data_IF_206987112497
#
_entry.id   IF_206987112497
#
_cell.length_a   1.000
_cell.length_b   1.000
_cell.length_c   1.000
_cell.angle_alpha   90.00
_cell.angle_beta   90.00
_cell.angle_gamma   90.00
#
_symmetry.space_group_name_H-M   'P 1'
#
loop_
_entity.id
_entity.type
_entity.pdbx_description
1 polymer ?
#
# COMPACT_ATOMS: atom_id res chain seq x y z
N UNK A 1 -28.97 -12.92 19.24
CA UNK A 1 -27.99 -13.10 17.88
C UNK A 1 -26.85 -12.68 18.00
N UNK A 2 -25.52 -14.02 17.96
CA UNK A 2 -24.47 -14.00 19.31
C UNK A 2 -23.60 -12.55 18.19
N UNK A 3 -23.23 -11.58 18.78
CA UNK A 3 -21.81 -11.02 18.56
C UNK A 3 -20.64 -12.13 18.65
N UNK A 4 -20.37 -12.85 17.78
CA UNK A 4 -18.80 -13.06 17.88
C UNK A 4 -17.97 -11.85 17.85
N UNK A 5 -17.47 -11.15 18.55
CA UNK A 5 -16.72 -10.56 18.54
C UNK A 5 -15.17 -11.64 18.59
N UNK A 6 -14.71 -12.01 17.09
CA UNK A 6 -13.13 -12.29 17.11
C UNK A 6 -12.15 -11.16 17.58
N UNK A 7 -11.81 -11.29 19.34
CA UNK A 7 -10.95 -11.02 19.84
C UNK A 7 -9.38 -11.24 19.06
N UNK A 8 -8.74 -10.65 18.66
CA UNK A 8 -7.63 -11.31 18.03
C UNK A 8 -6.50 -11.73 19.20
N UNK A 9 -5.88 -12.62 18.85
CA UNK A 9 -5.36 -13.82 20.00
C UNK A 9 -4.02 -12.77 20.26
N UNK A 10 -3.46 -12.63 21.27
CA UNK A 10 -2.38 -11.42 22.04
C UNK A 10 -1.37 -12.12 20.86
N UNK A 11 -1.03 -13.20 20.19
CA UNK A 11 -0.16 -13.71 19.62
C UNK A 11 -0.11 -13.00 17.47
N UNK A 12 -1.51 -13.13 17.39
CA UNK A 12 -1.40 -12.53 16.48
C UNK A 12 -1.76 -10.95 16.45
N UNK A 13 -1.62 -10.29 17.33
CA UNK A 13 -1.69 -8.87 17.52
C UNK A 13 0.22 -9.08 17.57
N UNK A 14 1.08 -9.57 18.52
CA UNK A 14 2.22 -9.66 18.84
C UNK A 14 3.05 -9.85 17.20
N UNK A 15 2.39 -10.65 16.50
CA UNK A 15 3.05 -11.14 15.16
C UNK A 15 2.96 -9.81 14.15
N UNK A 16 1.70 -9.16 14.50
CA UNK A 16 1.72 -8.10 13.08
C UNK A 16 2.71 -6.70 14.15
N UNK A 17 2.64 -6.64 15.28
CA UNK A 17 3.72 -5.61 15.80
C UNK A 17 4.67 -5.65 15.93
N UNK A 18 5.24 -7.31 15.59
CA UNK A 18 6.73 -8.03 15.16
C UNK A 18 7.19 -7.41 13.75
N UNK A 19 5.97 -7.73 12.89
CA UNK A 19 6.40 -7.03 11.23
C UNK A 19 6.62 -5.88 11.33
N UNK A 20 5.70 -5.36 11.69
CA UNK A 20 5.63 -3.56 11.44
C UNK A 20 7.01 -3.06 12.37
N UNK A 21 6.81 -3.77 13.52
CA UNK A 21 8.37 -3.19 14.00
C UNK A 21 9.99 -3.61 13.23
N UNK A 22 9.85 -4.79 13.03
CA UNK A 22 10.97 -4.88 11.90
C UNK A 22 11.31 -4.32 11.46
N UNK A 23 10.60 -3.57 10.57
CA UNK A 23 10.84 -2.05 9.80
C UNK A 23 11.12 -0.83 10.56
N UNK A 24 11.19 -0.67 11.86
CA UNK A 24 12.09 0.31 12.61
C UNK A 24 13.44 -0.11 13.34
N UNK A 25 13.96 -0.96 12.70
CA UNK A 25 15.33 -1.29 12.72
C UNK A 25 16.83 -1.32 11.82
N UNK A 26 16.54 -0.07 11.17
CA UNK A 26 18.03 0.56 10.73
C UNK A 26 19.04 0.55 11.69
N UNK A 27 18.29 0.85 13.11
CA UNK A 27 18.85 1.85 14.08
C UNK A 27 20.14 0.72 14.91
N UNK A 28 20.32 -0.72 14.39
CA UNK A 28 21.47 -1.54 15.13
C UNK A 28 22.55 -1.53 14.17
N UNK A 29 22.20 -1.41 13.06
CA UNK A 29 24.06 -0.98 12.29
C UNK A 29 23.99 0.06 12.43
N UNK A 30 23.90 1.58 12.72
CA UNK A 30 24.64 2.54 13.39
C UNK A 30 25.08 2.74 14.64
N UNK A 31 24.98 1.91 15.26
CA UNK A 31 24.94 1.19 16.83
C UNK A 31 26.64 1.16 16.85
N UNK A 32 26.82 0.19 15.53
CA UNK A 32 28.20 -0.91 15.42
C UNK A 32 29.32 0.10 14.79
N UNK A 33 28.75 1.59 13.90
CA UNK A 33 29.56 2.54 13.84
C UNK A 33 29.71 3.49 14.16
N UNK A 34 29.16 3.54 15.73
CA UNK A 34 29.17 4.83 16.42
C UNK A 34 30.36 4.29 17.83
N UNK A 35 30.42 3.06 17.55
CA UNK A 35 30.86 2.39 19.33
C UNK A 35 32.42 2.15 18.98
N UNK A 36 32.99 2.45 17.76
CA UNK A 36 34.57 1.98 17.93
C UNK A 36 35.85 2.96 17.20
N UNK A 37 35.79 4.44 17.52
CA UNK A 37 36.88 5.55 17.40
C UNK A 37 36.92 6.46 17.04
N UNK A 38 36.00 7.60 17.73
CA UNK A 38 36.17 8.94 17.34
C UNK A 38 37.59 9.03 17.73
N UNK A 39 39.13 9.36 16.97
CA UNK A 39 40.12 10.67 17.41
C UNK A 39 40.85 10.59 16.53
N UNK A 40 41.04 9.81 15.08
CA UNK A 40 42.49 10.09 14.28
C UNK A 40 42.09 10.13 12.96
N UNK A 41 41.60 11.06 12.33
CA UNK A 41 41.03 11.49 11.04
C UNK A 41 40.88 13.01 10.82
N UNK A 42 41.76 14.05 11.32
CA UNK A 42 41.54 15.79 11.16
C UNK A 42 42.39 15.71 10.43
N UNK A 43 43.44 15.31 9.65
CA UNK A 43 43.84 15.75 8.87
C UNK A 43 43.88 14.73 7.55
N UNK A 44 43.31 15.28 6.64
CA UNK A 44 43.53 15.11 5.03
C UNK A 44 42.30 15.85 3.96
N UNK A 45 42.04 16.99 4.49
CA UNK A 45 41.31 17.48 3.32
C UNK A 45 42.03 17.40 2.02
N UNK A 46 41.93 16.55 0.91
CA UNK A 46 42.13 16.32 -0.53
C UNK A 46 40.50 16.14 -0.73
N UNK A 47 40.02 17.33 -2.02
CA UNK A 47 39.22 17.29 -2.79
C UNK A 47 39.36 16.50 -4.02
N UNK A 48 39.30 15.16 -3.95
CA UNK A 48 39.22 14.58 -4.76
C UNK A 48 38.04 13.66 -4.82
N UNK A 49 37.25 13.65 -5.99
CA UNK A 49 36.73 13.10 -6.86
C UNK A 49 36.27 11.57 -6.41
N UNK A 50 35.43 11.38 -5.64
CA UNK A 50 35.24 10.23 -5.53
C UNK A 50 34.08 9.80 -6.17
N UNK A 51 34.20 9.23 -7.43
CA UNK A 51 33.33 8.42 -7.68
C UNK A 51 33.32 6.95 -7.70
N UNK A 52 32.45 7.03 -6.52
CA UNK A 52 32.00 5.47 -6.39
C UNK A 52 31.19 4.56 -7.23
N UNK A 53 31.38 3.70 -7.74
CA UNK A 53 30.24 3.35 -8.90
C UNK A 53 29.01 3.08 -7.42
N UNK A 54 27.98 4.47 -7.62
CA UNK A 54 26.82 4.24 -6.83
C UNK A 54 25.81 2.93 -8.05
N UNK A 55 25.76 1.90 -7.05
CA UNK A 55 24.32 0.86 -7.45
C UNK A 55 23.55 1.62 -7.64
N UNK A 56 22.93 1.06 -8.96
CA UNK A 56 21.86 1.81 -9.70
C UNK A 56 20.74 1.60 -8.35
N UNK A 57 20.16 2.74 -7.74
CA UNK A 57 19.25 2.76 -6.40
C UNK A 57 17.77 2.34 -6.77
N UNK A 58 18.19 0.71 -6.68
CA UNK A 58 17.09 -0.01 -6.61
C UNK A 58 15.50 0.04 -6.54
N UNK A 59 14.20 1.26 -6.91
CA UNK A 59 13.40 1.52 -6.70
C UNK A 59 12.71 0.36 -6.04
N UNK A 60 12.13 0.47 -4.55
CA UNK A 60 11.10 -0.75 -4.00
C UNK A 60 10.13 -0.29 -4.17
N UNK A 61 9.09 -1.19 -4.63
CA UNK A 61 7.67 -0.60 -4.15
C UNK A 61 6.91 -1.60 -3.37
N UNK A 62 5.74 -1.37 -2.52
CA UNK A 62 5.20 -2.17 -1.52
C UNK A 62 3.94 -2.47 -2.36
N UNK A 63 3.44 -3.56 -2.14
CA UNK A 63 2.01 -4.06 -2.26
C UNK A 63 1.59 -4.99 -1.35
N UNK A 64 0.20 -4.40 -0.78
CA UNK A 64 -0.42 -5.08 -0.03
C UNK A 64 -1.35 -5.86 -0.93
N UNK A 65 -1.60 -7.45 -0.44
CA UNK A 65 -2.28 -8.60 -0.76
C UNK A 65 -3.37 -8.88 0.76
N UNK A 66 -5.12 -8.75 0.11
CA UNK A 66 -6.25 -8.43 0.58
C UNK A 66 -6.90 -9.68 0.57
N UNK A 67 -7.82 -10.15 0.82
CA UNK A 67 -9.11 -10.88 0.36
C UNK A 67 -9.11 -11.71 1.74
N UNK A 68 -10.44 -12.67 1.31
CA UNK A 68 -11.27 -13.51 2.58
C UNK A 68 -10.53 -14.80 2.72
N UNK A 69 -10.57 -15.43 3.68
CA UNK A 69 -9.95 -16.86 4.16
C UNK A 69 -10.21 -17.82 2.74
N UNK A 70 -9.12 -18.31 2.28
CA UNK A 70 -8.95 -19.67 1.12
C UNK A 70 -9.59 -19.33 0.00
N UNK A 71 -9.57 -17.83 -0.32
CA UNK A 71 -9.08 -17.34 -1.47
C UNK A 71 -7.94 -17.74 -2.65
N UNK A 72 -6.84 -17.96 -1.78
CA UNK A 72 -5.59 -18.48 -2.58
C UNK A 72 -4.40 -17.50 -2.92
N UNK A 73 -5.23 -16.51 -1.64
CA UNK A 73 -3.40 -15.03 -1.47
C UNK A 73 -2.22 -15.78 -1.27
N UNK A 74 -2.23 -16.78 -0.38
CA UNK A 74 -0.48 -17.02 -0.22
C UNK A 74 -0.35 -18.25 -1.51
N UNK A 75 -1.40 -18.85 -2.18
CA UNK A 75 -0.99 -19.36 -3.51
C UNK A 75 -0.42 -18.54 -4.41
N UNK A 76 -0.87 -17.01 -5.28
CA UNK A 76 -0.76 -16.55 -5.90
C UNK A 76 0.68 -15.81 -5.40
N UNK A 77 1.00 -15.31 -4.29
CA UNK A 77 2.37 -14.77 -3.70
C UNK A 77 3.39 -16.09 -3.67
N UNK A 78 3.53 -17.44 -3.88
CA UNK A 78 4.14 -18.26 -3.84
C UNK A 78 4.50 -18.82 -5.15
N UNK A 79 3.23 -18.86 -5.88
CA UNK A 79 3.60 -19.02 -7.16
C UNK A 79 4.58 -17.54 -8.34
N UNK A 80 4.13 -16.52 -7.23
CA UNK A 80 4.63 -15.44 -8.00
C UNK A 80 6.42 -15.43 -8.14
N UNK A 81 6.50 -15.79 -6.33
CA UNK A 81 7.98 -16.11 -6.03
C UNK A 81 8.23 -17.20 -6.43
N UNK A 82 7.82 -17.85 -7.49
CA UNK A 82 9.07 -19.04 -8.21
C UNK A 82 9.79 -18.51 -9.15
N UNK A 83 8.84 -17.35 -9.65
CA UNK A 83 9.79 -17.24 -11.02
C UNK A 83 10.22 -15.89 -10.87
N UNK A 84 10.11 -14.89 -9.76
CA UNK A 84 10.68 -13.56 -9.55
C UNK A 84 11.42 -13.25 -7.93
N UNK A 85 12.40 -14.38 -7.87
CA UNK A 85 13.13 -14.30 -6.92
C UNK A 85 14.11 -13.23 -6.63
N UNK A 86 14.19 -12.51 -5.73
CA UNK A 86 15.31 -11.53 -5.10
C UNK A 86 16.59 -12.81 -5.35
N UNK A 87 17.82 -12.02 -5.63
CA UNK A 87 18.91 -12.61 -5.72
C UNK A 87 19.48 -12.52 -3.74
N UNK A 88 18.53 -11.30 -2.93
CA UNK A 88 19.28 -11.58 -1.60
C UNK A 88 18.24 -12.41 -0.84
N UNK A 89 18.58 -13.39 -0.51
CA UNK A 89 17.73 -15.10 -0.01
C UNK A 89 17.83 -14.01 1.86
N UNK A 90 17.90 -13.24 2.06
CA UNK A 90 18.15 -12.84 3.39
C UNK A 90 16.83 -12.25 4.01
N UNK A 91 15.92 -11.61 3.11
CA UNK A 91 14.57 -10.62 3.30
C UNK A 91 13.54 -11.61 2.54
N UNK A 92 12.59 -12.11 2.99
CA UNK A 92 11.75 -12.75 2.78
C UNK A 92 10.71 -11.84 2.47
N UNK A 93 9.88 -12.23 1.15
CA UNK A 93 8.30 -11.63 0.42
C UNK A 93 9.67 -10.37 -0.51
N UNK A 94 10.44 -10.35 -0.42
CA UNK A 94 10.95 -9.56 -1.44
C UNK A 94 11.12 -10.31 -2.98
N UNK A 95 10.77 -9.51 -4.25
CA UNK A 95 11.01 -10.19 -5.74
C UNK A 95 11.32 -9.32 -6.59
N UNK A 96 12.57 -9.30 -7.27
CA UNK A 96 12.73 -8.83 -8.61
C UNK A 96 11.70 -8.77 -9.56
N UNK A 97 11.35 -7.10 -10.26
CA UNK A 97 10.24 -7.43 -11.48
C UNK A 97 10.81 -6.12 -12.44
N UNK A 98 11.21 -6.64 -13.43
CA UNK A 98 11.42 -6.03 -13.98
C UNK A 98 10.50 -5.72 -15.19
N UNK A 99 9.77 -4.40 -15.26
CA UNK A 99 8.94 -3.28 -16.07
C UNK A 99 9.39 -2.61 -17.54
N UNK A 100 8.90 -2.85 -18.45
CA UNK A 100 8.81 -1.60 -19.73
C UNK A 100 9.03 -0.60 -18.87
N UNK A 101 10.05 0.35 -19.13
CA UNK A 101 9.68 1.96 -19.12
C UNK A 101 8.61 2.36 -20.34
N UNK A 102 8.15 2.98 -20.04
CA UNK A 102 7.03 4.39 -20.46
C UNK A 102 7.96 5.17 -21.84
N UNK A 103 7.84 4.75 -22.96
CA UNK A 103 8.22 5.38 -23.76
C UNK A 103 8.61 7.29 -24.46
N UNK A 104 7.84 7.74 -23.06
CA UNK A 104 8.14 8.91 -23.38
C UNK A 104 9.00 10.00 -23.30
N UNK A 105 10.28 9.21 -23.05
CA UNK A 105 11.52 9.88 -22.51
C UNK A 105 13.19 9.98 -23.57
N UNK A 106 12.74 9.18 -24.57
CA UNK A 106 13.80 8.68 -25.62
C UNK A 106 13.67 8.37 -26.60
N UNK A 107 13.47 9.66 -27.96
CA UNK A 107 13.96 9.30 -29.07
C UNK A 107 14.83 8.38 -29.64
N UNK A 108 15.26 6.84 -29.40
CA UNK A 108 16.41 6.70 -29.79
C UNK A 108 16.46 5.16 -29.48
N UNK A 109 15.44 4.28 -30.25
CA UNK A 109 15.41 3.13 -30.68
C UNK A 109 15.80 1.65 -29.64
N UNK A 110 16.10 1.84 -28.33
CA UNK A 110 16.21 1.09 -27.01
C UNK A 110 15.21 1.16 -25.87
N UNK A 111 13.82 -0.21 -26.09
CA UNK A 111 13.01 -0.17 -25.06
C UNK A 111 13.71 -0.39 -23.89
N UNK A 112 14.08 0.64 -23.09
CA UNK A 112 14.76 0.52 -21.41
C UNK A 112 13.73 -0.13 -20.64
N UNK A 113 14.35 -1.13 -19.99
CA UNK A 113 13.65 -1.87 -18.80
C UNK A 113 14.26 -1.11 -17.60
N UNK A 114 13.26 -1.44 -16.71
CA UNK A 114 13.21 -0.87 -15.35
C UNK A 114 13.31 -1.80 -14.38
N UNK A 115 14.34 -2.68 -13.52
CA UNK A 115 13.95 -3.03 -12.45
C UNK A 115 13.54 -2.70 -11.26
N UNK A 116 12.85 -3.41 -10.34
CA UNK A 116 12.25 -2.57 -9.45
C UNK A 116 12.24 -3.94 -8.50
N UNK A 117 12.23 -3.40 -7.08
CA UNK A 117 12.12 -4.77 -5.97
C UNK A 117 10.87 -4.83 -4.84
N UNK A 118 10.00 -5.80 -5.60
CA UNK A 118 8.79 -5.69 -5.02
C UNK A 118 8.78 -6.46 -3.59
N UNK A 119 8.17 -5.44 -2.71
CA UNK A 119 7.95 -6.18 -1.27
C UNK A 119 6.11 -6.09 -0.90
N UNK A 120 5.91 -7.66 -1.12
CA UNK A 120 4.78 -7.78 -0.92
C UNK A 120 4.44 -7.81 0.88
N UNK A 121 3.10 -7.93 1.15
CA UNK A 121 2.12 -8.16 2.65
C UNK A 121 1.03 -8.88 2.44
N UNK A 122 0.95 -9.96 2.58
CA UNK A 122 -0.65 -10.39 2.83
C UNK A 122 -0.59 -10.22 4.07
N UNK A 123 -1.87 -9.89 4.46
CA UNK A 123 -2.87 -9.53 5.42
C UNK A 123 -3.91 -10.88 5.84
N UNK A 124 -4.48 -11.18 6.64
CA UNK A 124 -5.04 -12.57 7.37
C UNK A 124 -6.62 -11.86 7.30
N UNK A 125 -7.87 -12.97 6.79
CA UNK A 125 -8.92 -12.33 6.93
C UNK A 125 -8.87 -12.74 8.91
N UNK A 126 -10.28 -11.65 8.98
CA UNK A 126 -10.38 -10.59 8.76
C UNK A 126 -9.81 -9.20 8.96
N UNK A 127 -8.72 -8.75 8.89
CA UNK A 127 -7.96 -7.96 9.09
C UNK A 127 -8.32 -6.54 8.37
N UNK A 128 -8.70 -6.32 7.12
CA UNK A 128 -9.07 -5.32 6.68
C UNK A 128 -10.49 -5.06 7.82
N UNK A 129 -11.66 -5.48 7.46
CA UNK A 129 -12.66 -5.54 8.66
C UNK A 129 -12.28 -4.83 10.22
N UNK A 130 -11.60 -5.58 10.34
CA UNK A 130 -11.12 -5.52 12.06
C UNK A 130 -10.36 -4.30 12.22
N UNK A 131 -8.95 -4.52 11.41
CA UNK A 131 -8.31 -3.11 11.80
C UNK A 131 -8.77 -1.63 11.40
N UNK A 132 -9.74 -1.69 10.65
CA UNK A 132 -10.26 -0.79 10.30
C UNK A 132 -11.55 -0.14 11.46
N UNK A 133 -12.30 -1.00 12.30
CA UNK A 133 -13.06 -1.05 13.26
C UNK A 133 -12.75 -0.55 14.43
N UNK A 134 -11.71 -0.96 14.64
CA UNK A 134 -10.81 -1.40 16.15
C UNK A 134 -9.46 -0.62 16.27
N UNK A 135 -8.65 -0.42 14.84
CA UNK A 135 -7.36 0.07 15.32
C UNK A 135 -7.40 1.00 13.71
N UNK A 136 -8.23 2.35 13.38
CA UNK A 136 -8.69 3.13 12.52
C UNK A 136 -6.76 3.67 11.66
N UNK A 137 -5.95 3.59 12.87
CA UNK A 137 -4.84 4.33 12.81
C UNK A 137 -3.57 3.25 12.06
N UNK A 138 -3.64 2.08 12.57
CA UNK A 138 -3.35 0.71 11.76
C UNK A 138 -3.56 1.09 10.56
N UNK A 139 -4.67 1.08 10.12
CA UNK A 139 -5.57 0.75 9.27
C UNK A 139 -5.00 2.08 7.69
N UNK A 140 -4.69 3.20 8.38
CA UNK A 140 -4.32 5.04 7.84
C UNK A 140 -3.21 3.73 7.79
N UNK A 141 -1.79 4.00 8.82
CA UNK A 141 -0.91 3.64 8.42
C UNK A 141 -0.14 2.46 7.38
N UNK A 142 -0.99 1.48 7.25
CA UNK A 142 -0.58 0.50 6.73
C UNK A 142 -0.81 0.61 5.08
N UNK A 143 -2.16 1.94 4.65
CA UNK A 143 -2.36 2.08 3.94
C UNK A 143 -1.41 3.39 2.95
N UNK A 144 -1.22 4.18 3.98
CA UNK A 144 0.24 5.22 3.73
C UNK A 144 1.34 4.93 3.34
N UNK A 145 1.72 3.47 3.83
CA UNK A 145 3.19 3.08 3.85
C UNK A 145 3.33 2.40 2.14
N UNK A 146 2.61 1.26 1.82
CA UNK A 146 1.74 0.98 0.20
C UNK A 146 1.94 1.69 -0.53
N UNK A 147 1.85 1.27 -1.46
CA UNK A 147 1.65 1.88 -2.84
C UNK A 147 0.62 1.61 -3.54
N UNK A 148 0.51 0.62 -3.43
CA UNK A 148 -0.87 -0.73 -3.77
C UNK A 148 -1.57 -1.69 -3.21
N UNK A 149 -2.53 -2.45 -3.51
CA UNK A 149 -3.05 -3.50 -3.09
C UNK A 149 -3.58 -4.89 -4.24
N UNK A 150 -3.66 -6.02 -4.03
CA UNK A 150 -4.17 -6.92 -4.79
C UNK A 150 -4.97 -6.88 -3.99
N UNK A 151 -6.56 -7.28 -4.53
CA UNK A 151 -7.76 -7.13 -3.76
C UNK A 151 -8.02 -8.88 -4.71
N UNK A 152 -8.36 -9.65 -3.34
CA UNK A 152 -8.32 -10.91 -4.16
C UNK A 152 -9.71 -12.21 -4.10
N UNK A 153 -10.80 -12.29 -4.68
CA UNK A 153 -11.95 -13.13 -4.60
C UNK A 153 -11.75 -14.73 -4.73
N UNK A 154 -12.11 -15.49 -4.70
CA UNK A 154 -12.42 -17.27 -4.85
C UNK A 154 -13.96 -16.86 -6.27
N UNK A 155 -13.39 -17.23 -7.38
CA UNK A 155 -14.65 -17.49 -8.18
C UNK A 155 -15.69 -18.70 -8.28
N UNK A 156 -15.31 -19.35 -7.13
CA UNK A 156 -16.07 -20.74 -6.59
C UNK A 156 -17.00 -20.18 -5.36
N UNK A 157 -16.82 -18.80 -5.16
CA UNK A 157 -17.31 -18.35 -3.23
C UNK A 157 -18.19 -16.77 -3.86
N UNK A 158 -18.92 -16.83 -4.28
CA UNK A 158 -19.21 -15.76 -4.38
C UNK A 158 -19.16 -14.70 -2.88
N UNK A 159 -19.52 -14.38 -1.68
CA UNK A 159 -19.45 -14.29 -0.57
C UNK A 159 -17.95 -13.48 -0.57
N UNK A 160 -16.84 -14.07 -1.05
CA UNK A 160 -15.30 -13.70 -1.27
C UNK A 160 -15.53 -12.86 -2.16
N UNK A 161 -16.44 -12.09 -3.37
CA UNK A 161 -16.09 -11.02 -4.28
C UNK A 161 -16.35 -10.22 -3.90
N UNK A 162 -17.97 -10.39 -2.76
CA UNK A 162 -18.45 -9.15 -1.71
C UNK A 162 -17.88 -8.60 -0.68
N UNK A 163 -16.58 -9.54 -0.10
CA UNK A 163 -15.97 -9.63 0.34
C UNK A 163 -14.61 -8.49 0.07
N UNK A 164 -14.38 -9.03 -1.12
CA UNK A 164 -13.45 -8.27 -2.06
C UNK A 164 -13.87 -6.09 -2.38
N UNK A 165 -15.14 -6.39 -2.79
CA UNK A 165 -15.52 -5.09 -3.26
C UNK A 165 -15.91 -4.26 -1.95
N UNK A 166 -16.19 -4.79 -0.78
CA UNK A 166 -16.03 -4.54 0.70
C UNK A 166 -15.01 -3.78 0.60
N UNK A 167 -13.67 -4.80 0.76
CA UNK A 167 -12.52 -3.87 0.89
C UNK A 167 -12.06 -2.66 -0.24
N UNK A 168 -12.01 -2.60 -0.92
CA UNK A 168 -12.12 -1.88 -2.23
C UNK A 168 -12.76 -0.27 -2.06
N UNK A 169 -13.93 -0.83 -1.51
CA UNK A 169 -14.76 0.83 -1.35
C UNK A 169 -13.93 1.06 0.06
N UNK A 170 -14.07 0.46 0.91
CA UNK A 170 -13.02 1.04 2.11
C UNK A 170 -12.26 1.57 2.31
N UNK A 171 -11.30 0.72 0.99
CA UNK A 171 -9.97 1.68 1.19
C UNK A 171 -10.13 3.51 -0.22
N UNK A 172 -10.74 3.24 -1.21
CA UNK A 172 -11.49 4.24 -1.67
C UNK A 172 -11.85 5.22 -0.84
N UNK A 173 -13.26 5.20 -0.21
CA UNK A 173 -13.65 5.72 0.69
C UNK A 173 -12.33 6.16 1.54
N UNK A 174 -11.45 5.56 2.30
CA UNK A 174 -10.24 6.10 3.22
C UNK A 174 -9.24 7.24 2.46
N UNK A 175 -9.15 6.93 1.26
CA UNK A 175 -8.34 7.77 0.70
C UNK A 175 -9.11 9.16 -0.18
N UNK A 176 -10.91 9.14 -0.21
CA UNK A 176 -11.35 9.91 -0.35
C UNK A 176 -11.72 11.50 1.14
N UNK A 177 -11.51 10.56 1.87
CA UNK A 177 -11.89 11.21 3.12
C UNK A 177 -10.71 12.03 3.62
N UNK A 178 -9.80 11.90 3.42
CA UNK A 178 -7.96 12.58 3.40
C UNK A 178 -7.89 13.90 3.44
N UNK A 179 -8.38 14.33 4.21
CA UNK A 179 -8.16 16.34 3.81
C UNK A 179 -7.26 16.85 2.80
N UNK A 180 -7.63 17.75 1.71
CA UNK A 180 -6.40 18.03 1.10
C UNK A 180 -5.07 18.79 1.61
N UNK A 181 -5.14 18.94 3.09
CA UNK A 181 -4.57 19.59 3.94
C UNK A 181 -3.68 18.44 5.16
N UNK A 182 -3.11 18.05 5.07
CA UNK A 182 -2.22 17.44 6.11
C UNK A 182 -1.15 17.32 6.11
N UNK A 183 0.11 18.21 6.67
CA UNK A 183 1.39 17.95 6.49
C UNK A 183 1.77 16.73 7.56
N UNK A 184 1.02 16.12 8.17
CA UNK A 184 1.49 15.28 9.26
C UNK A 184 0.91 13.87 9.06
N UNK A 185 0.48 13.43 7.59
CA UNK A 185 0.68 12.04 7.04
C UNK A 185 2.40 11.72 6.44
N UNK A 186 3.18 12.72 6.92
CA UNK A 186 4.82 12.37 6.60
C UNK A 186 4.77 10.90 7.82
N UNK A 187 5.43 10.03 7.77
CA UNK A 187 5.80 8.95 8.23
C UNK A 187 6.75 9.37 9.71
N UNK A 188 6.05 9.07 10.70
CA UNK A 188 6.74 9.66 12.02
C UNK A 188 8.36 9.22 12.01
N UNK A 189 8.98 8.79 11.21
CA UNK A 189 10.23 8.28 10.92
C UNK A 189 11.47 9.34 10.90
N UNK A 190 10.81 10.72 11.41
CA UNK A 190 12.53 11.10 11.79
C UNK A 190 12.21 11.37 12.96
N UNK A 191 13.13 10.86 13.49
CA UNK A 191 13.90 10.31 14.67
C UNK A 191 14.30 11.94 14.95
N UNK A 192 13.94 11.88 16.64
CA UNK A 192 13.69 13.41 17.37
C UNK A 192 15.04 13.09 17.82
N UNK A 193 16.19 13.79 16.76
CA UNK A 193 17.66 14.08 17.66
C UNK A 193 17.29 14.81 18.94
N UNK A 194 17.47 14.35 19.96
CA UNK A 194 17.65 14.72 21.35
C UNK A 194 19.07 16.01 21.13
N UNK A 195 18.65 17.03 21.27
CA UNK A 195 19.69 17.87 21.35
C UNK A 195 19.57 19.84 20.69
N UNK A 196 18.76 19.74 19.66
CA UNK A 196 18.71 21.28 19.23
C UNK A 196 17.27 22.11 20.20
N UNK A 197 17.99 22.55 20.94
CA UNK A 197 16.76 23.86 20.88
C UNK A 197 17.00 25.08 20.16
N UNK A 198 16.28 24.42 18.86
CA UNK A 198 16.71 25.42 17.65
C UNK A 198 14.90 26.22 17.68
N UNK A 199 15.02 27.58 17.67
CA UNK A 199 13.76 27.96 17.78
C UNK A 199 12.46 27.74 16.43
N UNK A 200 11.34 26.84 16.86
CA UNK A 200 10.25 26.80 15.94
C UNK A 200 9.67 27.89 15.89
N UNK A 201 10.29 28.79 15.06
CA UNK A 201 9.67 30.07 14.04
C UNK A 201 8.42 29.89 13.10
N UNK A 202 6.93 29.16 13.58
CA UNK A 202 6.21 28.97 12.58
C UNK A 202 5.90 29.64 11.62
N UNK A 203 6.87 29.26 10.43
CA UNK A 203 5.97 29.71 8.66
C UNK A 203 5.14 28.28 8.45
N UNK A 204 4.16 28.54 9.24
CA UNK A 204 2.88 27.42 8.72
C UNK A 204 3.22 27.67 7.55
N UNK A 205 4.04 27.22 6.41
CA UNK A 205 3.78 27.20 4.99
C UNK A 205 2.58 25.97 4.93
N UNK A 206 1.37 26.68 4.53
CA UNK A 206 0.06 25.71 4.28
C UNK A 206 0.56 24.98 2.57
N UNK A 207 1.49 23.89 2.91
CA UNK A 207 1.54 22.91 1.39
C UNK A 207 0.22 22.46 1.18
N UNK A 208 -0.22 22.50 0.24
CA UNK A 208 -1.27 21.64 -0.58
C UNK A 208 -0.80 20.61 -0.54
N UNK A 209 -1.74 19.44 0.56
CA UNK A 209 -1.47 17.87 -0.04
C UNK A 209 -1.85 17.83 -1.17
N UNK A 210 -0.72 17.30 -1.94
CA UNK A 210 -0.82 16.24 -3.32
C UNK A 210 -1.61 15.04 -2.17
N UNK A 211 -2.93 14.75 -2.65
CA UNK A 211 -3.56 13.12 -2.40
C UNK A 211 -3.02 12.30 -3.24
N UNK A 212 -2.30 11.64 -2.94
CA UNK A 212 -1.42 10.25 -3.87
C UNK A 212 -2.99 8.97 -4.18
N UNK A 213 -2.79 8.85 -5.58
CA UNK A 213 -3.69 7.93 -5.60
C UNK A 213 -3.00 6.40 -5.42
N UNK A 214 -4.08 5.42 -4.64
CA UNK A 214 -3.70 4.24 -4.51
C UNK A 214 -3.76 3.24 -5.35
N UNK A 215 -3.22 2.31 -5.78
CA UNK A 215 -2.79 1.26 -7.14
C UNK A 215 -3.64 0.09 -6.42
N UNK A 216 -4.81 -0.30 -7.90
CA UNK A 216 -6.00 -1.11 -6.67
C UNK A 216 -6.20 -2.08 -8.07
N UNK A 217 -5.58 -3.20 -8.16
CA UNK A 217 -6.04 -4.46 -8.86
C UNK A 217 -7.35 -5.63 -7.91
N UNK A 218 -8.06 -5.90 -8.66
CA UNK A 218 -8.85 -6.79 -8.41
C UNK A 218 -8.96 -8.00 -9.07
N UNK A 219 -8.85 -9.16 -8.19
CA UNK A 219 -8.07 -10.48 -8.96
C UNK A 219 -9.10 -11.70 -8.88
N UNK A 220 -10.02 -12.16 -9.19
CA UNK A 220 -10.90 -13.21 -9.67
C UNK A 220 -10.18 -14.63 -9.62
N UNK A 221 -9.60 -15.27 -7.75
CA UNK A 221 -8.48 -16.41 -8.12
C UNK A 221 -9.20 -17.90 -8.47
N UNK A 222 -8.54 -19.04 -9.08
CA UNK A 222 -8.93 -20.60 -9.35
C UNK A 222 -9.89 -20.51 -10.01
N UNK A 223 -9.48 -20.00 -11.43
CA UNK A 223 -10.47 -19.66 -12.66
C UNK A 223 -9.88 -21.32 -13.19
N UNK A 224 -9.31 -22.20 -12.40
CA UNK A 224 -8.84 -23.30 -13.59
C UNK A 224 -10.21 -24.40 -13.18
N UNK A 225 -10.94 -23.93 -12.12
CA UNK A 225 -12.40 -24.83 -11.91
C UNK A 225 -12.86 -24.81 -13.45
N UNK A 226 -12.93 -24.38 -14.30
CA UNK A 226 -13.73 -24.48 -15.70
C UNK A 226 -12.69 -25.86 -16.65
N UNK A 227 -11.89 -25.68 -16.35
CA UNK A 227 -10.66 -26.72 -16.60
C UNK A 227 -10.78 -28.01 -16.26
N UNK A 228 -11.04 -28.29 -14.87
CA UNK A 228 -11.23 -29.29 -13.99
C UNK A 228 -13.03 -29.95 -13.75
N UNK A 229 -13.48 -29.11 -13.91
CA UNK A 229 -14.81 -29.05 -13.97
C UNK A 229 -15.84 -29.72 -15.13
N UNK A 230 -14.95 -29.24 -16.04
CA UNK A 230 -15.40 -29.83 -17.31
C UNK A 230 -14.87 -31.47 -17.59
N UNK A 231 -13.99 -32.08 -17.09
CA UNK A 231 -13.57 -32.94 -17.10
C UNK A 231 -14.25 -33.99 -16.31
N UNK A 232 -14.76 -33.17 -15.15
CA UNK A 232 -15.87 -33.79 -13.70
C UNK A 232 -16.91 -34.51 -14.11
N UNK A 233 -17.57 -33.09 -15.39
CA UNK A 233 -18.91 -33.78 -15.36
C UNK A 233 -19.05 -34.77 -16.78
N UNK A 234 -17.85 -34.60 -17.71
CA UNK A 234 -17.66 -35.63 -18.71
C UNK A 234 -17.17 -36.92 -18.16
N UNK A 235 -16.32 -37.23 -17.35
CA UNK A 235 -15.98 -38.33 -16.82
C UNK A 235 -17.14 -38.55 -15.41
N UNK A 236 -17.93 -38.08 -14.90
CA UNK A 236 -19.47 -38.50 -14.29
C UNK A 236 -20.47 -39.03 -15.09
N UNK A 237 -20.34 -38.27 -16.41
CA UNK A 237 -21.45 -39.01 -17.44
C UNK A 237 -20.96 -40.09 -18.30
N UNK A 238 -19.62 -40.36 -18.64
CA UNK A 238 -19.34 -41.89 -18.53
C UNK A 238 -19.12 -42.53 -17.62
N UNK A 239 -18.77 -42.60 -16.45
CA UNK A 239 -19.02 -43.14 -15.46
C UNK A 239 -20.76 -43.92 -15.07
N UNK A 240 -21.61 -42.51 -15.57
CA UNK A 240 -23.11 -43.06 -15.25
C UNK A 240 -23.54 -43.75 -16.14
N UNK A 241 -22.97 -43.36 -17.47
CA UNK A 241 -23.17 -44.37 -18.63
C UNK A 241 -22.66 -45.97 -18.77
N UNK A 242 -21.41 -46.05 -18.26
CA UNK A 242 -20.85 -47.44 -18.18
C UNK A 242 -21.41 -48.17 -16.76
N UNK A 243 -22.03 -47.22 -15.49
CA UNK A 243 -22.50 -48.34 -14.50
C UNK A 243 -24.03 -48.52 -14.86
N UNK A 244 -24.93 -47.49 -15.90
CA UNK A 244 -26.24 -48.09 -16.76
C UNK A 244 -26.17 -49.17 -17.73
N UNK A 245 -24.85 -49.24 -18.51
CA UNK A 245 -24.31 -50.50 -19.05
C UNK A 245 -23.66 -51.64 -18.29
N UNK A 246 -23.29 -51.46 -16.66
CA UNK A 246 -22.85 -52.93 -16.30
C UNK A 246 -23.89 -53.15 -15.34
N UNK A 247 -25.21 -52.69 -15.31
CA UNK A 247 -26.08 -53.27 -14.14
C UNK A 247 -25.65 -53.77 -12.86
N UNK A 248 -24.40 -53.22 -12.29
CA UNK A 248 -23.42 -53.60 -11.45
C UNK A 248 -23.49 -52.76 -9.75
N UNK A 249 -24.79 -53.63 -8.89
CA UNK A 249 -24.57 -52.39 -7.24
C UNK A 249 -23.28 -52.52 -6.98
N UNK A 250 -22.84 -51.42 -6.41
CA UNK A 250 -21.53 -51.02 -6.23
C UNK A 250 -21.47 -50.38 -4.72
N UNK A 251 -21.92 -51.58 -4.13
CA UNK A 251 -21.95 -51.25 -2.18
C UNK A 251 -20.46 -51.45 -1.67
N UNK A 252 -19.79 -52.23 -2.27
CA UNK A 252 -18.83 -53.69 -2.00
C UNK A 252 -17.13 -52.87 -1.82
N UNK A 253 -17.09 -51.73 -2.32
CA UNK A 253 -15.29 -51.67 -2.31
C UNK A 253 -14.93 -50.47 -1.64
N UNK A 254 -14.85 -50.51 -0.17
CA UNK A 254 -14.41 -49.19 0.75
C UNK A 254 -13.03 -49.11 0.49
N UNK A 255 -12.69 -48.63 -0.76
CA UNK A 255 -11.45 -47.70 -0.87
C UNK A 255 -11.89 -45.86 -0.40
N UNK A 256 -11.05 -45.59 0.60
CA UNK A 256 -11.52 -44.41 1.28
C UNK A 256 -10.66 -43.11 -0.11
N UNK A 257 -11.49 -42.91 -0.95
CA UNK A 257 -11.55 -41.94 -1.61
C UNK A 257 -12.29 -40.61 -1.39
N UNK A 258 -12.44 -40.82 -0.35
CA UNK A 258 -13.55 -39.92 0.15
C UNK A 258 -12.31 -38.07 0.63
N UNK A 259 -11.24 -38.23 0.36
CA UNK A 259 -10.11 -37.38 1.10
C UNK A 259 -9.85 -36.31 -0.59
N UNK A 260 -9.63 -37.21 -1.34
CA UNK A 260 -9.62 -36.64 -2.76
C UNK A 260 -10.50 -35.43 -3.97
N UNK A 261 -11.94 -35.95 -3.32
CA UNK A 261 -13.11 -35.59 -3.79
C UNK A 261 -13.49 -34.27 -3.58
N UNK A 262 -12.75 -34.07 -2.20
CA UNK A 262 -12.92 -32.59 -1.86
C UNK A 262 -12.65 -31.33 -1.95
N UNK A 263 -13.58 -30.85 -2.38
CA UNK A 263 -13.34 -29.49 -2.95
C UNK A 263 -12.82 -29.02 -4.78
N UNK A 264 -12.70 -29.81 -5.52
CA UNK A 264 -12.68 -28.83 -6.81
C UNK A 264 -14.31 -28.13 -7.02
N UNK A 265 -14.51 -27.01 -6.40
CA UNK A 265 -15.63 -25.95 -6.49
C UNK A 265 -15.93 -25.77 -7.73
N UNK A 266 -17.57 -26.02 -8.02
CA UNK A 266 -17.74 -25.54 -8.86
C UNK A 266 -17.82 -24.05 -9.04
N UNK A 267 -17.44 -23.36 -10.73
CA UNK A 267 -17.26 -21.77 -10.54
C UNK A 267 -18.70 -21.38 -10.11
N UNK A 268 -19.08 -20.41 -9.12
CA UNK A 268 -19.89 -19.82 -9.11
C UNK A 268 -20.50 -18.30 -9.06
N UNK A 269 -19.13 -17.62 -9.75
CA UNK A 269 -18.65 -16.27 -9.94
C UNK A 269 -18.50 -16.34 -11.44
N UNK A 270 -19.09 -15.53 -12.33
CA UNK A 270 -18.63 -15.42 -13.42
C UNK A 270 -17.88 -14.16 -14.21
N UNK A 271 -16.96 -14.36 -14.95
CA UNK A 271 -16.27 -12.99 -15.83
C UNK A 271 -16.63 -12.18 -15.66
N UNK A 272 -18.28 -11.79 -16.07
CA UNK A 272 -18.48 -10.61 -16.51
C UNK A 272 -19.40 -10.06 -15.01
N UNK A 273 -19.59 -10.69 -14.20
CA UNK A 273 -19.50 -10.16 -12.49
C UNK A 273 -18.54 -9.47 -12.27
N UNK A 274 -17.42 -10.55 -12.15
CA UNK A 274 -16.09 -10.32 -11.68
C UNK A 274 -15.90 -8.88 -11.97
N UNK A 275 -15.46 -9.08 -13.52
CA UNK A 275 -15.08 -7.37 -14.10
C UNK A 275 -16.33 -6.32 -13.99
N UNK A 276 -18.10 -6.24 -13.98
CA UNK A 276 -18.91 -5.44 -13.27
C UNK A 276 -18.47 -4.88 -12.03
N UNK A 277 -18.14 -6.20 -10.92
CA UNK A 277 -17.84 -5.52 -9.66
C UNK A 277 -16.62 -4.40 -9.63
N UNK A 278 -15.47 -4.90 -10.64
CA UNK A 278 -14.45 -4.27 -10.69
C UNK A 278 -14.70 -2.13 -10.90
N UNK A 279 -15.65 -2.91 -12.20
CA UNK A 279 -16.15 -1.45 -12.69
C UNK A 279 -16.93 -0.40 -12.19
N UNK A 280 -17.53 -0.78 -11.05
CA UNK A 280 -18.71 -0.17 -10.48
C UNK A 280 -17.70 0.60 -9.05
N UNK A 281 -16.81 -0.17 -8.49
CA UNK A 281 -15.71 0.73 -7.92
C UNK A 281 -14.81 1.42 -8.80
N UNK A 282 -15.33 2.13 -9.61
CA UNK A 282 -14.35 2.76 -10.97
C UNK A 282 -12.70 2.44 -10.77
N UNK A 283 -12.14 0.95 -10.59
CA UNK A 283 -11.15 0.70 -11.34
C UNK A 283 -11.01 1.38 -12.62
N UNK A 284 -9.51 0.91 -13.16
CA UNK A 284 -9.45 1.23 -14.59
C UNK A 284 -9.94 -0.24 -15.60
N UNK A 285 -10.38 -0.01 -16.50
CA UNK A 285 -10.38 -0.96 -16.77
C UNK A 285 -9.97 -2.17 -17.16
N UNK A 286 -8.32 -1.70 -17.25
CA UNK A 286 -7.33 -3.09 -16.90
C UNK A 286 -6.73 -3.57 -15.61
N UNK A 287 -7.42 -3.04 -14.57
CA UNK A 287 -7.50 -3.41 -13.33
C UNK A 287 -8.25 -4.44 -12.50
N UNK A 288 -8.81 -5.67 -13.42
CA UNK A 288 -9.22 -6.62 -13.06
C UNK A 288 -8.60 -7.80 -13.99
N UNK A 289 -8.49 -9.01 -13.07
CA UNK A 289 -7.35 -10.61 -13.47
C UNK A 289 -8.36 -11.20 -13.09
N UNK A 290 -8.92 -12.22 -13.77
CA UNK A 290 -8.98 -13.77 -13.22
C UNK A 290 -7.34 -14.75 -13.25
N UNK A 291 -6.96 -15.36 -12.12
CA UNK A 291 -5.73 -15.66 -11.75
C UNK A 291 -6.17 -17.69 -12.02
N UNK A 292 -4.98 -18.62 -11.95
CA UNK A 292 -5.19 -19.64 -11.68
C UNK A 292 -3.74 -19.75 -10.75
N UNK A 293 -3.73 -19.37 -9.20
CA UNK A 293 -2.18 -19.35 -8.59
C UNK A 293 -2.12 -20.96 -8.46
N UNK A 294 -2.75 -21.76 -8.24
CA UNK A 294 -2.52 -23.08 -7.39
C UNK A 294 -2.33 -24.01 -8.75
N UNK A 295 -2.67 -24.14 -10.26
CA UNK A 295 -2.66 -25.27 -10.67
C UNK A 295 -1.73 -25.08 -11.94
N UNK A 296 -2.45 -23.64 -12.89
CA UNK A 296 -1.87 -23.08 -14.28
C UNK A 296 -0.69 -22.30 -14.01
N UNK A 297 -1.06 -21.06 -13.07
CA UNK A 297 -0.26 -19.96 -12.93
C UNK A 297 -0.55 -18.86 -13.69
N UNK A 298 -1.73 -19.37 -14.33
CA UNK A 298 -2.28 -17.99 -15.44
C UNK A 298 -2.41 -17.09 -14.70
N UNK A 299 -1.88 -15.60 -15.83
CA UNK A 299 -1.51 -14.45 -15.40
C UNK A 299 -1.85 -14.16 -13.73
N UNK A 300 -0.83 -14.82 -12.89
CA UNK A 300 0.03 -14.77 -11.90
C UNK A 300 0.69 -13.38 -12.00
N UNK A 301 2.01 -13.54 -13.11
CA UNK A 301 2.79 -12.32 -13.16
C UNK A 301 2.12 -11.21 -13.60
N UNK A 302 1.18 -11.14 -14.52
CA UNK A 302 0.20 -9.82 -14.94
C UNK A 302 -0.15 -9.33 -13.94
N UNK A 303 -0.65 -9.80 -13.21
CA UNK A 303 -1.57 -9.32 -12.10
C UNK A 303 -0.84 -8.20 -10.97
N UNK A 304 0.71 -8.89 -10.70
CA UNK A 304 1.65 -8.16 -9.84
C UNK A 304 2.72 -7.33 -10.90
N UNK A 305 2.83 -7.37 -12.30
CA UNK A 305 3.24 -6.06 -13.38
C UNK A 305 2.58 -5.12 -13.34
N UNK A 306 0.70 -5.45 -13.59
CA UNK A 306 -0.27 -4.10 -13.53
C UNK A 306 -0.07 -3.36 -12.44
N UNK A 307 -0.70 -3.88 -10.90
CA UNK A 307 -0.44 -3.20 -10.01
C UNK A 307 0.89 -2.27 -10.01
N UNK A 308 2.03 -3.02 -10.33
CA UNK A 308 3.45 -2.36 -10.21
C UNK A 308 3.40 -0.92 -10.97
N UNK A 309 2.80 -0.91 -12.37
CA UNK A 309 2.96 -0.01 -13.72
C UNK A 309 2.20 0.89 -12.98
N UNK A 310 1.00 0.62 -12.35
CA UNK A 310 -0.02 1.71 -11.59
C UNK A 310 0.62 1.99 -10.31
N UNK A 311 1.40 1.60 -9.26
CA UNK A 311 2.07 1.76 -8.44
C UNK A 311 3.02 3.14 -9.04
N UNK A 312 4.16 2.74 -10.19
CA UNK A 312 4.64 3.53 -10.18
C UNK A 312 4.59 5.03 -10.86
N UNK A 313 3.42 4.61 -11.53
CA UNK A 313 2.52 5.69 -12.72
C UNK A 313 2.13 6.78 -11.43
N UNK A 314 1.44 6.30 -10.53
CA UNK A 314 0.77 7.06 -9.66
C UNK A 314 1.69 7.71 -8.31
N UNK A 315 2.92 7.13 -8.19
CA UNK A 315 4.27 7.86 -7.70
C UNK A 315 4.83 9.24 -8.43
N UNK A 316 5.24 8.67 -9.72
CA UNK A 316 5.35 10.14 -11.03
C UNK A 316 4.30 10.97 -10.94
N UNK A 317 3.48 10.99 -11.02
CA UNK A 317 2.29 11.70 -10.60
C UNK A 317 1.94 12.80 -9.40
N UNK A 318 2.29 11.89 -8.30
CA UNK A 318 1.97 12.52 -7.18
C UNK A 318 3.68 13.64 -7.04
N UNK A 319 5.20 12.97 -7.59
CA UNK A 319 6.47 13.69 -7.27
C UNK A 319 6.36 15.10 -8.43
N UNK A 320 5.77 14.89 -9.20
CA UNK A 320 5.04 15.97 -10.62
C UNK A 320 4.33 17.21 -9.57
N UNK A 321 3.26 16.85 -9.56
CA UNK A 321 1.95 17.39 -8.64
C UNK A 321 2.65 17.77 -7.36
N UNK A 322 3.55 17.38 -6.95
CA UNK A 322 4.40 18.29 -5.53
C UNK A 322 5.18 18.82 -6.54
N UNK A 323 6.23 18.76 -6.79
CA UNK A 323 7.22 19.71 -7.37
C UNK A 323 6.51 21.07 -8.11
N UNK A 324 5.11 20.74 -8.43
CA UNK A 324 4.38 21.79 -8.99
C UNK A 324 3.94 22.95 -8.15
N UNK A 325 3.75 22.44 -7.12
CA UNK A 325 2.82 23.28 -5.85
C UNK A 325 4.04 23.96 -5.10
N UNK A 326 5.33 23.06 -4.78
CA UNK A 326 6.85 23.38 -3.97
C UNK A 326 7.14 24.86 -5.13
N UNK A 327 7.15 25.07 -6.57
CA UNK A 327 7.42 25.89 -7.45
C UNK A 327 6.45 26.96 -7.30
N UNK A 328 4.97 26.61 -7.08
CA UNK A 328 4.17 27.74 -7.14
C UNK A 328 4.34 28.21 -5.64
N UNK A 329 4.33 27.77 -4.87
CA UNK A 329 4.76 28.16 -3.18
C UNK A 329 5.60 29.40 -3.03
N UNK A 330 6.80 29.20 -3.95
CA UNK A 330 7.38 30.08 -3.93
C UNK A 330 7.50 31.35 -4.68
N UNK A 331 7.17 31.22 -5.46
CA UNK A 331 7.16 32.48 -6.36
C UNK A 331 5.56 33.18 -6.03
N UNK A 332 4.88 32.49 -5.32
CA UNK A 332 4.06 33.57 -4.31
C UNK A 332 4.36 34.39 -2.80
N UNK A 333 5.73 33.61 -2.45
CA UNK A 333 6.45 34.30 -1.45
C UNK A 333 6.96 35.70 -2.28
N UNK A 334 7.89 35.60 -3.02
CA UNK A 334 8.62 36.41 -3.87
C UNK A 334 7.83 37.86 -4.64
N UNK A 335 6.32 37.37 -4.56
CA UNK A 335 5.56 38.48 -5.17
C UNK A 335 5.47 39.22 -3.80
N UNK A 336 4.87 38.84 -2.44
CA UNK A 336 4.76 39.42 -1.37
C UNK A 336 5.42 40.15 -1.04
N UNK A 337 6.71 40.18 -0.90
CA UNK A 337 7.87 40.56 -0.43
C UNK A 337 8.31 41.72 -1.33
N UNK A 338 8.01 41.72 -2.47
CA UNK A 338 8.17 43.10 -3.61
C UNK A 338 7.29 44.09 -3.83
N UNK A 339 5.97 43.94 -3.10
CA UNK A 339 4.68 45.06 -2.81
C UNK A 339 4.88 45.34 -2.23
N UNK A 340 5.50 44.35 -0.52
CA UNK A 340 5.94 45.24 0.87
C UNK A 340 6.89 46.93 0.34
N UNK A 341 7.88 46.34 -0.11
CA UNK A 341 8.73 47.14 -0.73
C UNK A 341 8.71 48.72 -1.14
N UNK A 342 7.38 48.07 -2.45
CA UNK A 342 7.06 49.28 -3.08
C UNK A 342 5.58 50.64 -2.27
N UNK A 343 5.24 49.85 -1.45
CA UNK A 343 4.72 51.06 -0.58
C UNK A 343 5.24 51.60 0.71
N UNK A 344 6.47 51.52 0.58
CA UNK A 344 6.91 52.49 2.10
C UNK A 344 7.80 53.47 1.56
N UNK A 345 7.75 54.12 0.58
CA UNK A 345 8.32 55.61 -0.36
C UNK A 345 7.42 56.70 0.06
N UNK A 346 6.25 56.88 0.06
CA UNK A 346 5.10 57.63 -0.30
C UNK A 346 4.33 58.35 1.80
N UNK A 347 5.47 58.64 2.17
CA UNK A 347 4.82 59.55 3.17
C UNK A 347 5.85 60.35 4.29
N UNK A 348 7.00 61.12 3.82
CA UNK A 348 7.48 61.95 4.66
C UNK A 348 6.71 62.97 5.43
N UNK A 349 6.91 63.19 6.69
CA UNK A 349 6.19 63.86 7.56
C UNK A 349 4.94 63.88 8.05
N UNK A 350 4.67 63.74 9.38
CA UNK A 350 4.02 64.22 10.39
C UNK A 350 4.14 63.27 11.30
N UNK A 351 4.93 64.05 12.49
CA UNK A 351 5.21 63.46 13.99
C UNK A 351 3.53 63.26 14.62
N UNK A 352 4.03 62.43 15.84
CA UNK A 352 3.13 62.59 17.06
C UNK A 352 2.40 61.60 17.50
N UNK A 353 3.01 60.87 18.52
CA UNK A 353 1.93 60.47 20.20
C UNK A 353 1.73 59.37 19.95
N UNK A 354 1.88 58.40 20.28
CA UNK A 354 1.60 56.93 21.53
C UNK A 354 2.12 55.86 22.18
N UNK A 355 2.40 56.92 23.59
CA UNK A 355 2.91 56.55 24.50
C UNK A 355 1.39 56.50 25.61
N UNK A 356 1.49 55.35 26.33
CA UNK A 356 0.85 55.19 27.41
C UNK A 356 -0.03 53.91 27.09
N UNK A 357 -0.36 53.26 27.83
CA UNK A 357 -0.94 52.53 28.75
C UNK A 357 -0.85 50.86 29.39
N UNK A 358 0.14 51.36 30.69
CA UNK A 358 0.23 50.54 31.35
C UNK A 358 -1.01 50.77 32.21
N UNK A 359 -1.03 49.92 33.25
CA UNK A 359 -1.47 50.62 35.01
C UNK A 359 -3.14 49.91 35.62
N UNK A 360 -3.31 48.87 35.69
CA UNK A 360 -4.40 48.79 36.80
C UNK A 360 -5.69 49.32 37.18
N UNK A 361 -6.74 48.65 37.26
CA UNK A 361 -7.82 48.64 38.05
C UNK A 361 -8.53 47.23 38.49
N UNK A 362 -8.44 46.61 39.56
CA UNK A 362 -9.38 45.76 40.50
C UNK A 362 -10.39 46.88 41.25
N UNK A 363 -11.70 46.12 40.97
CA UNK A 363 -12.44 46.21 42.59
C UNK A 363 -12.91 44.83 42.74
N UNK A 364 -13.04 44.51 44.40
CA UNK A 364 -13.83 44.05 44.68
C UNK A 364 -15.01 43.58 45.22
N UNK A 365 -16.48 42.80 45.21
CA UNK A 365 -17.68 42.71 45.78
C UNK A 365 -18.29 41.78 44.80
N UNK A 366 -19.22 40.93 45.51
CA UNK A 366 -19.28 40.53 46.75
C UNK A 366 -20.35 39.22 46.91
N UNK A 367 -20.16 38.61 48.33
CA UNK A 367 -20.92 37.40 48.49
C UNK A 367 -22.81 37.35 49.16
N UNK A 368 -23.03 36.60 47.93
CA UNK A 368 -24.61 36.45 48.34
C UNK A 368 -24.78 34.97 49.11
N UNK A 369 -25.00 34.81 50.31
CA UNK A 369 -25.72 33.45 50.65
C UNK A 369 -26.81 33.04 50.01
N UNK A 370 -27.60 32.25 49.93
CA UNK A 370 -29.27 31.52 50.13
C UNK A 370 -29.01 30.25 49.94
#
# INVERSE_FOLDING_TARGET
MVNSLLAWTEDELQYLKAVLRWKDSPAEEYKRLSDGGANDALSNLDPQDSTSPQEPKQEEIKILILGAEGVGKTALVQKFAKTHRHPSTSKPNRYQLTLPSDPTTSSGSNKSTTTYTLHTLELPHPWSTTTRTTHPHLWTRTLTEYDGALILYSVTDPSSLHHATSIASAIRQHFESLPPFSEDLVPFNKPIGRGSKAHYLHLKKTTRNVVREFAMVMVGNKSDVDILGGGAAIAATATAAAAAAAGSSLSGLGLGLEGLSGVVGERRVSTKEGKEAAKKLGLLAESWFETSASVTGENVDAVFEQVAREAVRNRKEYKEKKGEIERGGSEGLLKRDSEVESTVTTKSKVGGLWKSLTTVWLPLFGKKKG
#
